data_IF_739429720427
#
_entry.id   IF_739429720427
#
_cell.length_a   1.000
_cell.length_b   1.000
_cell.length_c   1.000
_cell.angle_alpha   90.00
_cell.angle_beta   90.00
_cell.angle_gamma   90.00
#
_symmetry.space_group_name_H-M   'P 1'
#
loop_
_entity.id
_entity.type
_entity.pdbx_description
1 polymer ?
#
# COMPACT_ATOMS: atom_id res chain seq x y z
N UNK A 1 -2.54 16.10 -0.30
CA UNK A 1 -0.84 15.55 0.03
C UNK A 1 -1.14 14.10 0.38
N UNK A 2 -0.46 13.74 -0.62
CA UNK A 2 -0.41 12.21 -0.54
C UNK A 2 0.58 11.31 0.76
N UNK A 3 -0.08 11.18 1.67
CA UNK A 3 0.52 9.91 2.71
C UNK A 3 0.93 8.86 2.18
N UNK A 4 2.65 8.83 2.12
CA UNK A 4 3.57 7.74 1.83
C UNK A 4 3.07 6.81 2.87
N UNK A 5 3.08 5.23 2.50
CA UNK A 5 2.99 3.91 3.59
C UNK A 5 4.61 4.41 4.36
N UNK A 6 4.19 3.68 5.31
CA UNK A 6 5.88 3.48 6.19
C UNK A 6 6.09 1.81 5.75
N UNK A 7 7.16 1.61 4.64
CA UNK A 7 7.82 0.06 4.78
C UNK A 7 7.48 -0.72 5.21
N UNK A 8 7.43 -2.01 5.98
CA UNK A 8 7.23 -3.22 6.76
C UNK A 8 9.28 -3.18 7.62
N UNK A 9 9.21 -3.68 8.59
CA UNK A 9 10.47 -3.60 9.16
C UNK A 9 10.83 -4.75 8.25
N UNK A 10 10.62 -5.39 7.72
CA UNK A 10 10.96 -6.48 6.58
C UNK A 10 11.44 -5.77 5.42
N UNK A 11 10.85 -5.04 4.72
CA UNK A 11 11.02 -4.99 3.44
C UNK A 11 11.84 -3.40 3.62
N UNK A 12 11.79 -2.81 4.84
CA UNK A 12 12.92 -1.76 5.04
C UNK A 12 14.57 -2.66 5.33
N UNK A 13 14.33 -3.33 5.65
CA UNK A 13 15.95 -4.28 6.07
C UNK A 13 16.06 -4.94 4.67
N UNK A 14 15.45 -5.53 3.96
CA UNK A 14 16.17 -5.59 2.82
C UNK A 14 16.56 -4.57 1.84
N UNK A 15 15.54 -2.98 1.77
CA UNK A 15 16.24 -2.26 1.31
C UNK A 15 17.64 -1.70 2.17
N UNK A 16 17.59 -1.76 2.99
CA UNK A 16 19.14 -1.65 3.48
C UNK A 16 19.88 -2.61 4.10
N UNK A 17 20.47 -3.75 3.38
CA UNK A 17 21.17 -5.09 2.69
C UNK A 17 20.92 -4.41 1.29
N UNK A 18 20.45 -4.27 0.81
CA UNK A 18 20.69 -3.66 -0.74
C UNK A 18 21.77 -2.81 -1.32
N UNK A 19 21.21 -1.47 -0.20
CA UNK A 19 22.13 -0.38 -0.31
C UNK A 19 23.28 -0.38 -0.03
N UNK A 20 23.42 -1.70 0.98
CA UNK A 20 24.82 -1.99 1.54
C UNK A 20 25.96 -2.64 0.74
N UNK A 21 25.41 -3.19 -0.62
CA UNK A 21 25.66 -4.34 -1.54
C UNK A 21 26.33 -3.38 -3.08
N UNK A 22 25.74 -2.19 -3.10
CA UNK A 22 25.93 -1.92 -4.65
C UNK A 22 26.48 -0.29 -3.93
N UNK A 23 27.53 0.45 -3.80
CA UNK A 23 28.23 1.72 -3.81
C UNK A 23 28.00 2.74 -4.60
N UNK A 24 27.29 1.93 -5.74
CA UNK A 24 26.87 3.10 -7.34
C UNK A 24 25.81 3.47 -7.41
N UNK A 25 24.79 3.91 -6.07
CA UNK A 25 23.43 3.02 -5.67
C UNK A 25 22.32 5.01 -5.86
N UNK A 26 23.08 5.52 -7.08
CA UNK A 26 22.28 7.13 -6.76
C UNK A 26 20.98 7.23 -7.58
N UNK A 27 20.28 5.75 -7.90
CA UNK A 27 19.57 5.96 -8.35
C UNK A 27 17.89 4.64 -8.33
N UNK A 28 18.53 4.28 -7.32
CA UNK A 28 17.27 2.88 -7.41
C UNK A 28 16.17 3.53 -6.45
N UNK A 29 14.93 3.67 -6.65
CA UNK A 29 14.13 4.49 -5.93
C UNK A 29 13.38 3.25 -5.30
N UNK A 30 13.64 3.36 -4.08
CA UNK A 30 13.65 2.22 -2.90
C UNK A 30 12.21 2.50 -2.17
N UNK A 31 11.93 3.44 -2.20
CA UNK A 31 10.94 4.78 -1.97
C UNK A 31 9.42 4.11 -2.09
N UNK A 32 8.48 3.30 -1.16
CA UNK A 32 7.18 2.86 -2.08
C UNK A 32 6.56 4.01 -3.37
N UNK A 33 6.32 3.24 -4.48
CA UNK A 33 5.31 3.82 -5.56
C UNK A 33 4.36 3.75 -5.82
N UNK A 34 3.63 4.80 -6.05
CA UNK A 34 2.37 4.82 -6.17
C UNK A 34 1.98 4.32 -7.53
N UNK A 35 1.20 3.21 -7.73
CA UNK A 35 0.88 2.37 -8.87
C UNK A 35 -0.64 2.91 -9.49
N UNK A 36 -1.55 2.63 -8.56
CA UNK A 36 -3.01 3.16 -9.35
C UNK A 36 -3.81 3.29 -7.66
N UNK A 37 -5.00 4.00 -8.41
CA UNK A 37 -6.08 4.07 -7.35
C UNK A 37 -7.24 3.90 -7.16
N UNK A 38 -8.13 2.86 -6.00
CA UNK A 38 -9.68 2.22 -6.74
C UNK A 38 -10.14 3.07 -5.41
N UNK A 39 -11.41 3.27 -5.83
CA UNK A 39 -12.85 3.94 -5.22
C UNK A 39 -13.10 2.65 -4.29
N UNK A 40 -13.28 2.31 -3.46
CA UNK A 40 -14.32 1.78 -2.66
C UNK A 40 -15.43 2.42 -1.60
N UNK A 41 -15.87 1.73 -0.87
CA UNK A 41 -16.90 2.13 -0.40
C UNK A 41 -16.96 0.82 1.02
N UNK A 42 -17.36 1.28 2.17
CA UNK A 42 -17.53 0.94 3.56
C UNK A 42 -19.45 0.13 3.15
N UNK A 43 -19.51 -0.88 4.62
CA UNK A 43 -20.77 -1.20 4.91
C UNK A 43 -21.76 -0.09 4.96
N UNK A 44 -21.84 1.11 5.53
CA UNK A 44 -22.89 2.11 5.22
C UNK A 44 -22.37 2.76 4.47
N UNK A 45 -21.63 2.69 3.06
CA UNK A 45 -21.37 3.39 1.78
C UNK A 45 -20.70 4.49 2.07
N UNK A 46 -19.98 4.85 2.78
CA UNK A 46 -18.84 6.14 2.76
C UNK A 46 -18.01 5.50 1.86
N UNK A 47 -17.50 6.75 0.98
CA UNK A 47 -16.43 6.32 -0.37
C UNK A 47 -15.53 6.27 0.69
N UNK A 48 -14.26 5.28 0.07
CA UNK A 48 -12.64 5.35 0.58
C UNK A 48 -11.93 5.04 -0.58
N UNK A 49 -10.78 6.15 -0.68
CA UNK A 49 -9.97 5.65 -1.75
C UNK A 49 -8.77 4.70 -1.56
N UNK A 50 -9.02 3.41 -1.80
CA UNK A 50 -7.12 2.25 -1.30
C UNK A 50 -6.54 3.23 -2.76
N UNK A 51 -5.31 3.35 -2.13
CA UNK A 51 -4.18 3.63 -2.93
C UNK A 51 -3.00 2.52 -2.72
N UNK A 52 -2.70 1.76 -3.93
CA UNK A 52 -2.03 0.23 -4.14
C UNK A 52 -0.60 1.07 -4.65
N UNK A 53 0.55 0.26 -3.69
CA UNK A 53 1.82 1.17 -3.58
C UNK A 53 2.50 -0.18 -3.92
N UNK A 54 4.06 -0.32 -5.07
CA UNK A 54 4.48 -0.78 -4.93
C UNK A 54 6.01 -0.83 -4.26
N UNK A 55 6.15 -1.60 -3.41
CA UNK A 55 7.15 -1.61 -2.13
C UNK A 55 8.43 -1.13 -2.59
N UNK A 56 9.01 -1.97 -3.34
CA UNK A 56 10.57 -2.14 -4.08
C UNK A 56 10.03 -2.77 -5.37
N UNK A 57 10.71 -1.60 -6.13
CA UNK A 57 11.13 -1.72 -7.99
C UNK A 57 12.32 -3.68 -7.83
N UNK A 58 11.22 -3.88 -8.61
CA UNK A 58 11.91 -5.40 -8.73
C UNK A 58 11.78 -6.28 -8.01
N UNK A 59 10.62 -6.13 -6.97
CA UNK A 59 10.10 -7.02 -5.91
C UNK A 59 8.45 -7.12 -6.20
N UNK A 60 7.93 -8.28 -6.16
CA UNK A 60 6.52 -8.56 -6.09
C UNK A 60 5.41 -7.64 -4.82
N UNK A 61 5.87 -7.39 -3.69
CA UNK A 61 5.53 -6.51 -2.94
C UNK A 61 4.51 -5.39 -3.26
N UNK A 62 2.94 -5.36 -2.55
CA UNK A 62 2.31 -4.41 -2.90
C UNK A 62 2.24 -3.94 -1.34
N UNK A 63 1.60 -2.69 -1.50
CA UNK A 63 1.14 -2.39 -0.10
C UNK A 63 -0.29 -1.29 -0.72
N UNK A 64 -1.04 -1.54 0.41
CA UNK A 64 -2.43 -0.95 0.31
C UNK A 64 -2.62 0.47 1.53
N UNK A 65 -3.15 1.68 1.21
CA UNK A 65 -2.98 2.43 2.26
C UNK A 65 -4.71 3.21 1.49
N UNK A 66 -5.10 4.02 2.86
CA UNK A 66 -6.59 4.55 2.28
C UNK A 66 -5.47 6.11 1.99
N UNK A 67 -6.50 6.88 1.70
CA UNK A 67 -5.86 8.52 1.19
C UNK A 67 -5.04 9.30 2.29
N UNK A 68 -6.19 8.93 3.57
CA UNK A 68 -5.63 9.70 4.95
C UNK A 68 -4.29 9.01 5.28
N UNK A 69 -3.72 8.04 4.92
CA UNK A 69 -2.60 7.01 5.22
C UNK A 69 -2.87 5.85 6.06
N UNK A 70 -4.05 5.73 6.45
CA UNK A 70 -4.41 4.77 7.33
C UNK A 70 -4.09 3.62 6.40
N UNK A 71 -3.62 2.03 7.24
CA UNK A 71 -3.11 0.63 5.76
C UNK A 71 -4.03 -0.14 6.20
N UNK A 72 -4.34 -0.42 5.12
CA UNK A 72 -4.94 -1.57 4.85
C UNK A 72 -4.52 -2.16 4.33
N UNK A 73 -5.60 -4.33 4.54
CA UNK A 73 -5.06 -5.56 4.08
C UNK A 73 -6.12 -5.83 3.09
N UNK A 74 -5.52 -6.21 1.44
CA UNK A 74 -6.11 -7.23 1.15
C UNK A 74 -6.51 -8.30 1.68
N UNK A 75 -8.13 -8.42 1.70
CA UNK A 75 -8.78 -9.49 2.04
C UNK A 75 -9.00 -10.78 1.07
N UNK A 76 -9.78 -10.56 -0.02
CA UNK A 76 -9.63 -11.58 -1.26
C UNK A 76 -11.06 -10.66 -2.13
N UNK A 77 -10.50 -10.94 -3.11
CA UNK A 77 -11.12 -10.58 -4.21
C UNK A 77 -11.02 -9.02 -4.30
N UNK A 78 -12.40 -8.09 -3.86
CA UNK A 78 -12.32 -6.85 -4.05
C UNK A 78 -12.62 -6.22 -2.22
N UNK A 79 -12.17 -7.35 -1.51
CA UNK A 79 -12.69 -6.52 -0.29
C UNK A 79 -10.93 -6.17 0.97
N UNK A 80 -11.04 -4.92 1.12
CA UNK A 80 -9.88 -5.00 1.90
C UNK A 80 -10.36 -4.19 3.56
N UNK A 81 -9.20 -4.88 4.53
CA UNK A 81 -9.85 -4.56 5.67
C UNK A 81 -9.09 -3.46 6.85
N UNK A 82 -9.46 -2.05 7.01
CA UNK A 82 -8.87 -0.95 7.93
C UNK A 82 -8.25 -1.56 9.05
N UNK A 83 -7.22 -1.91 8.96
CA UNK A 83 -6.16 -2.10 9.81
C UNK A 83 -6.48 -1.50 11.29
N UNK A 84 -6.88 -1.00 11.68
CA UNK A 84 -6.73 0.04 12.62
C UNK A 84 -8.22 0.06 13.17
N UNK A 85 -9.30 -0.34 12.72
CA UNK A 85 -10.70 -0.52 12.82
C UNK A 85 -11.64 -2.19 12.77
N UNK A 86 -10.37 -2.75 11.58
CA UNK A 86 -11.14 -3.86 11.28
C UNK A 86 -12.15 -3.79 10.55
N UNK A 87 -12.59 -2.40 9.45
CA UNK A 87 -13.42 -2.44 8.94
C UNK A 87 -13.45 -2.81 7.74
N UNK A 88 -14.59 -3.37 6.45
CA UNK A 88 -14.40 -3.69 5.35
C UNK A 88 -14.71 -2.83 4.51
N UNK A 89 -14.12 -2.78 3.36
CA UNK A 89 -14.10 -2.22 2.61
C UNK A 89 -14.04 -2.60 0.88
N UNK A 90 -14.95 -2.59 -0.04
CA UNK A 90 -15.17 -3.01 -1.26
C UNK A 90 -15.02 -2.14 -2.54
N UNK A 91 -14.53 -2.79 -3.56
CA UNK A 91 -14.29 -2.02 -4.44
C UNK A 91 -15.78 -1.79 -5.25
N UNK A 92 -16.80 -2.62 -4.94
CA UNK A 92 -17.72 -2.75 -6.18
C UNK A 92 -19.09 -2.17 -5.59
N UNK A 93 -20.11 -1.40 -5.98
CA UNK A 93 -21.07 -1.09 -5.22
C UNK A 93 -22.07 -2.12 -5.55
N UNK A 94 -22.55 -2.22 -4.02
CA UNK A 94 -23.29 -4.03 -4.30
C UNK A 94 -24.53 -3.36 -5.00
N UNK A 95 -24.59 -3.89 -6.54
CA UNK A 95 -25.56 -3.89 -7.27
C UNK A 95 -26.65 -4.34 -6.92
#
# INVERSE_FOLDING_TARGET
MVVRPKLSKNDALVVQRLRRHHPDQYQLPLEPTELYREACEDEEGNPHIVIVWRTIPGMAGVMYTLEDGSEVKFVDDCWFEIVATGGLITRCPTV
#
